data_IF_553496519304
#
_entry.id   IF_553496519304
#
_cell.length_a   1.000
_cell.length_b   1.000
_cell.length_c   1.000
_cell.angle_alpha   90.00
_cell.angle_beta   90.00
_cell.angle_gamma   90.00
#
_symmetry.space_group_name_H-M   'P 1'
#
loop_
_entity.id
_entity.type
_entity.pdbx_description
1 polymer ?
#
# COMPACT_ATOMS: atom_id res chain seq x y z
N UNK A 1 -29.60 -20.71 10.74
CA UNK A 1 -28.32 -21.16 11.73
C UNK A 1 -27.67 -19.91 10.94
N UNK A 2 -27.31 -18.70 11.48
CA UNK A 2 -26.29 -17.64 11.37
C UNK A 2 -24.91 -18.61 11.91
N UNK A 3 -24.02 -18.67 10.86
CA UNK A 3 -22.38 -17.71 10.99
C UNK A 3 -22.19 -16.99 10.59
N UNK A 4 -22.26 -15.68 11.57
CA UNK A 4 -21.49 -14.80 11.36
C UNK A 4 -20.30 -14.82 11.07
N UNK A 5 -19.29 -14.52 10.10
CA UNK A 5 -18.41 -14.98 9.34
C UNK A 5 -17.22 -13.77 9.75
N UNK A 6 -16.52 -14.07 10.90
CA UNK A 6 -15.99 -13.50 11.52
C UNK A 6 -14.92 -13.00 10.32
N UNK A 7 -15.29 -11.34 10.53
CA UNK A 7 -14.42 -11.04 9.27
C UNK A 7 -12.82 -10.47 10.34
N UNK A 8 -12.07 -11.39 10.47
CA UNK A 8 -10.37 -11.17 10.49
C UNK A 8 -9.78 -11.90 9.83
N UNK A 9 -8.70 -11.15 9.23
CA UNK A 9 -7.76 -11.31 8.32
C UNK A 9 -7.07 -12.44 9.29
N UNK A 10 -7.52 -13.92 8.44
CA UNK A 10 -6.49 -15.03 8.60
C UNK A 10 -5.38 -14.80 7.69
N UNK A 11 -4.25 -14.72 8.28
CA UNK A 11 -2.81 -14.53 7.81
C UNK A 11 -2.77 -16.06 8.57
N UNK A 12 -2.59 -16.65 6.83
CA UNK A 12 -2.19 -18.14 6.78
C UNK A 12 -1.07 -18.42 7.80
N UNK A 13 -1.81 -19.73 8.74
CA UNK A 13 -1.03 -20.79 9.38
C UNK A 13 -0.37 -21.57 8.10
N UNK A 14 1.09 -21.02 7.75
CA UNK A 14 2.23 -21.83 7.25
C UNK A 14 3.16 -21.56 8.45
N UNK A 15 3.25 -22.60 8.98
CA UNK A 15 4.27 -23.41 9.93
C UNK A 15 5.94 -22.56 9.58
N UNK A 16 5.78 -21.78 10.12
CA UNK A 16 6.99 -20.91 10.29
C UNK A 16 7.25 -20.20 11.71
N UNK A 17 7.38 -20.36 12.85
CA UNK A 17 7.52 -19.88 14.43
C UNK A 17 8.07 -18.49 13.86
N UNK A 18 8.93 -18.24 13.18
CA UNK A 18 9.75 -17.04 13.26
C UNK A 18 8.91 -15.74 12.02
N UNK A 19 7.96 -16.38 11.29
CA UNK A 19 7.21 -15.74 10.37
C UNK A 19 5.97 -14.76 11.65
N UNK A 20 5.45 -15.60 12.87
CA UNK A 20 4.52 -15.06 13.66
C UNK A 20 5.12 -13.89 14.42
N UNK A 21 6.25 -14.34 15.07
CA UNK A 21 7.05 -13.23 15.79
C UNK A 21 7.57 -11.74 14.94
N UNK A 22 7.91 -12.36 13.91
CA UNK A 22 8.46 -11.03 13.04
C UNK A 22 6.89 -9.89 12.85
N UNK A 23 5.79 -10.99 11.94
CA UNK A 23 4.77 -9.96 12.56
C UNK A 23 4.41 -9.58 13.53
N UNK A 24 4.27 -10.08 14.45
CA UNK A 24 4.32 -8.89 16.36
C UNK A 24 4.96 -7.96 15.94
N UNK A 25 6.19 -7.92 16.20
CA UNK A 25 7.17 -7.01 15.92
C UNK A 25 6.58 -5.82 15.04
N UNK A 26 6.57 -5.97 13.73
CA UNK A 26 5.78 -4.92 12.77
C UNK A 26 4.63 -4.21 13.09
N UNK A 27 3.71 -5.06 13.85
CA UNK A 27 2.22 -4.41 14.34
C UNK A 27 2.96 -3.70 15.60
N UNK A 28 3.67 -3.84 16.23
CA UNK A 28 4.07 -3.17 17.65
C UNK A 28 5.02 -2.01 17.31
N UNK A 29 5.67 -1.78 16.20
CA UNK A 29 6.47 -0.95 15.56
C UNK A 29 4.94 0.04 15.01
N UNK A 30 4.13 -0.60 13.72
CA UNK A 30 3.23 0.45 13.28
C UNK A 30 2.15 1.52 15.01
N UNK A 31 1.65 0.41 15.85
CA UNK A 31 1.05 0.98 17.16
C UNK A 31 2.10 1.77 17.69
N UNK A 32 3.40 2.26 17.85
CA UNK A 32 4.31 2.63 18.39
C UNK A 32 4.53 4.31 17.54
N UNK A 33 4.21 3.82 15.97
CA UNK A 33 3.64 5.07 15.11
C UNK A 33 2.63 5.88 15.22
N UNK A 34 1.22 5.18 15.59
CA UNK A 34 0.30 5.79 15.94
C UNK A 34 0.28 6.63 16.98
N UNK A 35 0.97 6.11 18.26
CA UNK A 35 0.91 6.83 19.52
C UNK A 35 2.01 8.04 19.41
N UNK A 36 3.45 8.19 18.18
CA UNK A 36 3.85 9.24 17.70
C UNK A 36 3.07 10.18 16.95
N UNK A 37 1.77 9.65 16.26
CA UNK A 37 1.51 10.76 15.64
C UNK A 37 0.10 11.55 16.33
N UNK A 38 -0.61 10.40 17.56
CA UNK A 38 -1.46 11.42 18.69
C UNK A 38 -0.46 12.29 19.17
N UNK A 39 0.63 12.27 19.39
CA UNK A 39 1.48 13.14 20.04
C UNK A 39 1.85 14.26 19.17
N UNK A 40 1.89 13.86 17.89
CA UNK A 40 2.35 15.29 17.15
C UNK A 40 1.14 16.03 16.96
N UNK A 41 0.08 15.30 16.71
CA UNK A 41 -1.61 16.05 16.61
C UNK A 41 -1.35 17.32 17.96
N UNK A 42 -1.46 16.50 19.37
CA UNK A 42 -1.31 17.57 20.48
C UNK A 42 -0.29 18.54 20.45
N UNK A 43 1.24 17.94 19.73
CA UNK A 43 2.38 19.26 20.05
C UNK A 43 1.83 20.48 18.98
N UNK A 44 1.29 19.94 17.72
CA UNK A 44 0.75 20.94 17.03
C UNK A 44 -0.25 21.67 17.45
N UNK A 45 -1.51 21.13 18.24
CA UNK A 45 -2.30 22.23 18.68
C UNK A 45 -2.01 22.94 20.14
N UNK A 46 -0.71 22.42 20.35
CA UNK A 46 -0.49 23.28 21.41
C UNK A 46 0.85 24.50 20.95
N UNK A 47 1.64 24.35 19.69
CA UNK A 47 1.92 25.70 18.71
C UNK A 47 0.85 26.16 18.58
N UNK A 48 -0.45 26.34 18.04
CA UNK A 48 -1.49 26.49 17.73
C UNK A 48 -2.10 27.73 18.59
N UNK A 49 -1.76 26.71 19.97
CA UNK A 49 -2.56 27.49 21.09
C UNK A 49 -1.28 28.73 21.33
N UNK A 50 -0.19 28.76 21.33
CA UNK A 50 0.93 30.00 21.24
C UNK A 50 0.94 30.70 20.85
N UNK A 51 0.09 30.57 18.84
CA UNK A 51 0.30 31.87 18.55
C UNK A 51 -1.25 32.46 18.58
N UNK A 52 -1.79 32.29 19.32
CA UNK A 52 -3.59 32.93 19.96
C UNK A 52 -2.73 34.26 20.49
N UNK A 53 -3.63 35.49 20.46
CA UNK A 53 -3.12 36.51 20.52
C UNK A 53 -3.60 36.72 23.03
N UNK A 54 -2.08 36.25 23.53
CA UNK A 54 -1.41 36.77 24.83
C UNK A 54 -1.36 37.73 25.18
N UNK A 55 -1.62 38.14 26.21
CA UNK A 55 -1.08 39.62 26.97
C UNK A 55 0.86 39.04 27.33
N UNK A 56 1.05 38.06 26.99
CA UNK A 56 2.14 37.72 27.54
C UNK A 56 3.56 38.16 26.46
N UNK A 57 4.68 38.21 27.16
CA UNK A 57 5.80 39.09 26.50
C UNK A 57 6.12 38.92 24.91
N UNK A 58 5.81 39.35 24.14
CA UNK A 58 6.38 38.73 22.98
C UNK A 58 7.51 37.24 22.55
N UNK A 59 8.69 37.80 23.15
CA UNK A 59 9.78 37.36 23.50
C UNK A 59 9.90 35.69 23.38
N UNK A 60 8.97 35.61 25.29
CA UNK A 60 9.26 34.46 25.51
C UNK A 60 8.09 33.38 24.84
N UNK A 61 6.94 34.14 24.23
CA UNK A 61 6.32 33.47 23.76
C UNK A 61 6.51 32.84 22.03
N UNK A 62 7.42 33.65 21.46
CA UNK A 62 7.69 33.52 20.62
C UNK A 62 8.93 32.11 20.39
N UNK A 63 9.62 31.96 21.59
CA UNK A 63 10.56 31.08 21.98
C UNK A 63 10.06 29.29 22.55
N UNK A 64 8.92 29.34 22.97
CA UNK A 64 8.23 28.36 23.10
C UNK A 64 7.72 28.40 21.87
N UNK A 65 7.05 28.85 20.96
CA UNK A 65 6.61 28.50 19.68
C UNK A 65 7.35 27.60 18.63
N UNK A 66 8.37 28.39 18.85
CA UNK A 66 9.66 27.74 18.03
C UNK A 66 10.26 26.53 18.57
N UNK A 67 10.44 26.34 19.62
CA UNK A 67 10.57 24.88 20.08
C UNK A 67 9.39 24.28 20.10
N UNK A 68 8.38 24.39 20.28
CA UNK A 68 6.86 23.30 19.84
C UNK A 68 7.38 22.77 18.68
N UNK A 69 7.49 24.24 17.37
CA UNK A 69 7.73 23.41 16.26
C UNK A 69 8.22 22.67 15.98
N UNK A 70 9.57 23.23 16.10
CA UNK A 70 10.64 21.53 15.79
C UNK A 70 10.82 20.72 16.52
N UNK A 71 9.92 20.36 17.60
CA UNK A 71 9.29 18.85 18.95
C UNK A 71 8.43 18.35 17.28
N UNK A 72 7.34 19.68 16.82
CA UNK A 72 6.48 18.71 16.06
C UNK A 72 7.29 17.96 14.80
N UNK A 73 7.76 19.02 13.99
CA UNK A 73 9.10 18.59 12.67
C UNK A 73 10.01 17.56 13.33
N UNK A 74 10.56 17.66 14.57
CA UNK A 74 10.90 15.94 14.80
C UNK A 74 10.42 15.20 14.65
N UNK A 75 9.09 14.97 15.74
CA UNK A 75 8.10 13.99 15.74
C UNK A 75 7.95 13.30 14.00
N UNK A 76 7.36 14.35 12.94
CA UNK A 76 7.21 14.02 11.70
C UNK A 76 8.05 13.28 11.03
N UNK A 77 9.31 13.82 11.23
CA UNK A 77 10.17 13.13 10.40
C UNK A 77 10.76 11.39 10.91
N UNK A 78 10.52 11.21 12.34
CA UNK A 78 10.77 9.59 13.25
C UNK A 78 9.52 9.34 12.37
N UNK A 79 8.39 9.73 12.51
CA UNK A 79 7.27 8.70 11.70
C UNK A 79 7.07 8.63 10.32
N UNK A 80 7.74 9.10 9.73
CA UNK A 80 8.08 9.56 8.27
C UNK A 80 9.19 7.84 8.12
N UNK A 81 10.48 7.91 8.58
CA UNK A 81 11.30 7.40 8.74
C UNK A 81 10.89 5.94 9.38
N UNK A 82 10.39 5.82 10.19
CA UNK A 82 9.79 4.46 10.51
C UNK A 82 8.38 3.54 9.35
N UNK A 83 7.61 3.98 8.79
CA UNK A 83 6.69 4.62 7.85
C UNK A 83 7.54 3.42 6.74
N UNK A 84 8.52 4.84 6.12
CA UNK A 84 9.32 3.99 4.90
C UNK A 84 9.83 2.94 5.52
N UNK A 85 10.48 2.49 6.45
CA UNK A 85 11.09 0.74 6.69
C UNK A 85 10.12 -0.09 6.76
N UNK A 86 8.89 0.38 6.87
CA UNK A 86 7.79 -0.81 6.81
C UNK A 86 6.92 -0.81 5.44
N UNK A 87 7.39 0.27 4.70
CA UNK A 87 6.49 0.46 3.37
C UNK A 87 6.67 -0.91 2.16
N UNK A 88 7.52 -1.57 2.48
CA UNK A 88 8.26 -2.51 1.65
C UNK A 88 7.23 -4.53 2.30
N UNK A 89 6.56 -4.23 3.63
CA UNK A 89 5.89 -5.01 4.10
C UNK A 89 4.14 -4.76 3.19
N UNK A 90 4.03 -3.69 3.04
CA UNK A 90 2.77 -3.64 1.97
C UNK A 90 2.85 -3.86 0.68
N UNK A 91 4.56 -3.75 -0.24
CA UNK A 91 4.36 -4.36 -1.60
C UNK A 91 4.38 -5.46 -1.52
N UNK A 92 4.85 -6.65 0.20
CA UNK A 92 4.93 -7.88 -0.11
C UNK A 92 3.81 -8.46 0.44
N UNK A 93 2.78 -7.86 0.60
CA UNK A 93 1.26 -8.18 1.13
C UNK A 93 0.94 -8.78 -0.45
N UNK A 94 1.38 -10.05 -0.37
CA UNK A 94 0.57 -10.62 -1.58
C UNK A 94 -0.74 -10.72 -1.52
N UNK A 95 -1.76 -10.32 -2.23
CA UNK A 95 -3.21 -10.51 -2.45
C UNK A 95 -3.66 -12.02 -2.05
N UNK A 96 -4.27 -11.92 -0.71
CA UNK A 96 -4.20 -13.08 -0.14
C UNK A 96 -4.16 -14.13 -1.01
N UNK A 97 -3.38 -15.40 0.12
CA UNK A 97 -3.03 -16.52 -0.48
C UNK A 97 -3.60 -17.28 -0.38
N UNK A 98 -5.26 -17.23 -1.05
CA UNK A 98 -6.15 -17.52 -1.42
C UNK A 98 -6.79 -17.36 -2.31
N UNK A 99 -6.26 -16.14 -2.95
CA UNK A 99 -7.09 -15.16 -4.25
C UNK A 99 -6.83 -16.03 -5.68
N UNK A 100 -7.91 -16.29 -5.78
CA UNK A 100 -7.67 -17.01 -7.26
C UNK A 100 -7.78 -15.62 -8.73
N UNK A 101 -7.74 -14.67 -7.82
CA UNK A 101 -8.09 -13.56 -8.96
C UNK A 101 -6.32 -13.42 -9.78
N UNK A 102 -5.29 -13.76 -8.86
CA UNK A 102 -3.76 -13.37 -10.12
C UNK A 102 -3.98 -14.30 -11.31
N UNK A 103 -4.38 -15.53 -10.66
CA UNK A 103 -4.88 -17.14 -11.78
C UNK A 103 -5.68 -16.73 -12.86
N UNK A 104 -6.60 -16.03 -12.35
CA UNK A 104 -8.42 -15.58 -13.13
C UNK A 104 -7.45 -14.58 -13.89
N UNK A 105 -7.53 -13.17 -13.70
CA UNK A 105 -7.08 -12.11 -14.62
C UNK A 105 -5.45 -12.95 -15.62
N UNK A 106 -4.66 -13.36 -15.00
CA UNK A 106 -3.59 -13.86 -16.34
C UNK A 106 -4.03 -14.92 -17.41
N UNK A 107 -5.44 -15.75 -16.89
CA UNK A 107 -5.73 -16.32 -17.61
C UNK A 107 -7.04 -15.56 -18.73
N UNK A 108 -7.30 -14.62 -18.44
CA UNK A 108 -8.42 -14.20 -19.65
C UNK A 108 -7.66 -13.33 -20.08
N UNK A 109 -6.12 -12.61 -19.67
CA UNK A 109 -5.37 -12.44 -20.25
C UNK A 109 -4.75 -12.93 -21.53
N UNK A 110 -4.36 -14.30 -21.16
CA UNK A 110 -4.16 -15.35 -22.20
C UNK A 110 -4.81 -15.54 -23.59
N UNK A 111 -6.43 -15.74 -22.73
CA UNK A 111 -7.34 -16.15 -24.00
C UNK A 111 -7.54 -14.60 -24.53
N UNK A 112 -7.27 -13.61 -24.35
CA UNK A 112 -7.71 -12.44 -25.67
C UNK A 112 -6.97 -12.40 -26.11
N UNK A 113 -5.12 -12.63 -25.51
CA UNK A 113 -4.09 -12.33 -26.93
C UNK A 113 -4.07 -13.87 -27.88
N UNK A 114 -4.56 -15.38 -27.06
CA UNK A 114 -4.76 -15.93 -28.10
C UNK A 114 -6.32 -16.00 -29.08
N UNK A 115 -7.19 -15.04 -28.76
CA UNK A 115 -8.08 -14.66 -29.32
C UNK A 115 -7.50 -13.70 -30.93
N UNK A 116 -6.57 -12.84 -30.34
CA UNK A 116 -6.09 -11.68 -31.06
C UNK A 116 -5.12 -12.56 -32.48
N UNK A 117 -4.27 -13.47 -31.93
CA UNK A 117 -3.72 -14.25 -32.67
C UNK A 117 -4.15 -15.20 -33.49
N UNK A 118 -4.98 -15.55 -33.13
CA UNK A 118 -6.15 -16.38 -34.00
C UNK A 118 -7.00 -15.37 -34.89
N UNK A 119 -7.51 -14.21 -34.85
CA UNK A 119 -8.38 -13.28 -35.62
C UNK A 119 -7.10 -12.93 -36.97
N UNK A 120 -5.90 -12.93 -36.58
CA UNK A 120 -4.64 -12.36 -37.10
C UNK A 120 -3.95 -13.65 -38.24
N UNK A 121 -4.50 -14.51 -37.59
CA UNK A 121 -4.18 -15.77 -38.92
C UNK A 121 -5.10 -16.36 -39.78
N UNK A 122 -6.43 -16.10 -39.50
CA UNK A 122 -7.60 -16.16 -40.04
C UNK A 122 -7.08 -15.03 -41.29
N UNK A 123 -7.16 -13.60 -41.11
CA UNK A 123 -7.03 -12.78 -41.66
C UNK A 123 -5.46 -13.03 -42.85
N UNK A 124 -5.15 -13.66 -42.29
CA UNK A 124 -3.45 -14.66 -43.23
C UNK A 124 -4.19 -15.24 -44.05
N UNK A 125 -4.91 -16.09 -43.72
CA UNK A 125 -5.35 -17.76 -44.35
C UNK A 125 -6.51 -16.92 -45.40
N UNK A 126 -7.19 -15.90 -45.32
CA UNK A 126 -8.15 -15.62 -46.71
C UNK A 126 -7.09 -14.68 -47.34
N UNK A 127 -6.68 -13.56 -47.11
CA UNK A 127 -5.09 -13.13 -47.81
C UNK A 127 -4.80 -13.88 -48.89
N UNK A 128 -4.64 -15.32 -48.32
CA UNK A 128 -3.22 -16.24 -49.08
C UNK A 128 -4.69 -16.93 -49.99
N UNK A 129 -6.12 -17.30 -49.90
CA UNK A 129 -6.77 -17.69 -50.48
C UNK A 129 -7.02 -16.80 -51.47
N UNK A 130 -7.65 -15.67 -51.45
CA UNK A 130 -7.82 -14.40 -51.97
C UNK A 130 -6.99 -14.07 -53.14
N UNK A 131 -5.63 -14.31 -53.01
CA UNK A 131 -4.48 -14.13 -53.62
C UNK A 131 -3.74 -15.13 -53.92
N UNK A 132 -3.52 -16.36 -53.97
CA UNK A 132 -3.23 -17.15 -54.76
C UNK A 132 -3.63 -17.70 -55.77
N UNK A 133 -3.34 -17.66 -56.53
CA UNK A 133 -3.06 -18.25 -58.30
C UNK A 133 -2.22 -19.35 -58.32
N UNK A 134 -2.93 -20.63 -58.44
CA UNK A 134 -1.66 -21.76 -58.43
C UNK A 134 -1.38 -21.72 -60.02
N UNK A 135 0.43 -21.39 -60.16
CA UNK A 135 1.30 -21.80 -60.99
C UNK A 135 1.25 -22.97 -61.91
N UNK A 136 -0.12 -22.53 -63.37
CA UNK A 136 0.05 -24.16 -63.64
C UNK A 136 0.89 -24.59 -64.32
N UNK A 137 2.13 -25.70 -63.93
CA UNK A 137 2.60 -26.52 -64.61
C UNK A 137 2.58 -27.54 -65.91
#
# INVERSE_FOLDING_TARGET
MEGEGDSRVHFSEVSDPWSSSRHVAVLQALDAVEKKLVTALRTAATAMSLMAPRVASEESSSLAFNSTCTEFLQLVKEIHTELANHIHLVSDYRTFARSTYGAEKDMEICREKVKVVSEQLQTLSRFLEDHYTPEES
#
